data_IF_701730836975
#
_entry.id   IF_701730836975
#
_cell.length_a   1.000
_cell.length_b   1.000
_cell.length_c   1.000
_cell.angle_alpha   90.00
_cell.angle_beta   90.00
_cell.angle_gamma   90.00
#
_symmetry.space_group_name_H-M   'P 1'
#
loop_
_entity.id
_entity.type
_entity.pdbx_description
1 polymer ?
#
# COMPACT_ATOMS: atom_id res chain seq x y z
N UNK A 1 -19.56 2.79 -15.54
CA UNK A 1 -18.87 3.84 -15.13
C UNK A 1 -17.84 3.29 -14.48
N UNK A 2 -16.34 3.28 -14.98
CA UNK A 2 -15.04 3.48 -14.06
C UNK A 2 -15.11 4.59 -13.24
N UNK A 3 -15.23 4.35 -11.67
CA UNK A 3 -14.82 5.46 -11.10
C UNK A 3 -13.43 6.81 -11.89
N UNK A 4 -13.62 8.00 -11.89
CA UNK A 4 -12.58 9.07 -12.02
C UNK A 4 -11.73 9.08 -11.13
N UNK A 5 -10.13 8.90 -11.44
CA UNK A 5 -9.11 8.76 -10.42
C UNK A 5 -9.03 10.18 -9.74
N UNK A 6 -8.84 10.32 -8.47
CA UNK A 6 -8.82 12.12 -7.81
C UNK A 6 -7.39 12.17 -7.42
N UNK A 7 -6.38 11.30 -8.33
CA UNK A 7 -5.46 11.46 -8.38
C UNK A 7 -4.20 11.44 -6.49
N UNK A 8 -5.70 11.32 -5.58
CA UNK A 8 -5.08 11.07 -4.36
C UNK A 8 -5.40 9.73 -3.41
N UNK A 9 -4.19 9.80 -2.75
CA UNK A 9 -4.23 8.14 -2.10
C UNK A 9 -4.24 8.23 -0.48
N UNK A 10 -4.88 7.46 0.60
CA UNK A 10 -4.07 7.63 1.67
C UNK A 10 -3.56 6.19 2.08
N UNK A 11 -2.77 6.26 3.49
CA UNK A 11 -2.21 4.90 3.95
C UNK A 11 -2.05 4.75 5.23
N UNK A 12 -2.23 3.98 6.19
CA UNK A 12 -1.76 3.93 7.52
C UNK A 12 -0.79 2.62 8.10
N UNK A 13 -0.43 3.32 8.92
CA UNK A 13 0.84 2.38 9.55
C UNK A 13 0.07 2.35 10.54
N UNK A 14 -0.06 0.93 11.20
CA UNK A 14 -0.58 0.14 12.15
C UNK A 14 0.36 -0.47 12.85
N UNK A 15 0.90 -0.20 13.98
CA UNK A 15 1.69 -0.70 14.74
C UNK A 15 1.39 -1.45 15.76
N UNK A 16 2.31 -3.09 16.30
CA UNK A 16 1.82 -3.50 17.36
C UNK A 16 2.99 -4.12 17.77
N UNK A 17 3.35 -3.93 18.91
CA UNK A 17 4.95 -4.27 19.72
C UNK A 17 6.08 -4.29 18.59
N UNK A 18 6.03 -3.23 17.95
CA UNK A 18 7.33 -3.34 16.87
C UNK A 18 6.99 -3.80 15.63
N UNK A 19 5.94 -4.79 15.35
CA UNK A 19 5.27 -5.14 13.73
C UNK A 19 3.91 -4.21 13.36
N UNK A 20 4.14 -4.23 12.11
CA UNK A 20 3.16 -3.46 11.31
C UNK A 20 2.13 -3.92 10.56
N UNK A 21 1.41 -3.86 10.81
CA UNK A 21 -0.16 -4.51 9.92
C UNK A 21 0.56 -4.67 8.29
N UNK A 22 0.11 -5.74 7.87
CA UNK A 22 0.33 -5.65 6.40
C UNK A 22 -0.86 -6.55 5.70
N UNK A 23 -1.35 -6.28 4.64
CA UNK A 23 -2.70 -6.67 4.16
C UNK A 23 -2.09 -7.45 3.02
N UNK A 24 -2.43 -8.54 2.63
CA UNK A 24 -2.14 -8.95 0.93
C UNK A 24 -3.69 -8.74 0.20
N UNK A 25 -3.27 -7.55 -0.81
CA UNK A 25 -4.28 -7.20 -1.62
C UNK A 25 -5.10 -7.68 -2.39
N UNK A 26 -6.50 -8.60 -2.73
CA UNK A 26 -7.03 -9.45 -3.26
C UNK A 26 -7.54 -8.60 -4.66
N UNK A 27 -7.52 -7.45 -4.70
CA UNK A 27 -7.63 -6.54 -5.75
C UNK A 27 -6.71 -5.94 -6.33
N UNK A 28 -6.56 -5.03 -7.56
CA UNK A 28 -5.43 -4.27 -7.81
C UNK A 28 -5.54 -3.17 -7.03
N UNK A 29 -3.76 -2.90 -6.89
CA UNK A 29 -2.24 -4.14 -7.19
C UNK A 29 -2.32 -5.27 -5.99
N UNK A 30 -1.77 -6.17 -6.77
CA UNK A 30 -1.45 -7.03 -5.98
C UNK A 30 -0.28 -7.44 -5.17
N UNK A 31 0.54 -7.46 -4.20
CA UNK A 31 1.23 -7.17 -3.09
C UNK A 31 1.29 -7.20 -1.59
N UNK A 32 1.93 -7.28 -0.86
CA UNK A 32 1.64 -6.53 0.41
C UNK A 32 1.83 -5.42 0.59
N UNK A 33 0.75 -4.77 1.37
CA UNK A 33 0.54 -3.32 1.43
C UNK A 33 0.32 -3.19 3.39
N UNK A 34 0.46 -1.91 3.63
CA UNK A 34 -0.40 -1.36 4.57
C UNK A 34 -1.77 -0.99 4.21
N UNK A 35 -3.39 -0.98 5.23
CA UNK A 35 -4.15 -0.47 4.78
C UNK A 35 -3.93 1.09 3.70
N UNK A 36 -4.97 0.85 2.70
CA UNK A 36 -4.77 2.22 2.26
C UNK A 36 -6.11 2.01 0.37
N UNK A 37 -6.47 3.39 0.58
CA UNK A 37 -7.37 3.75 -0.79
C UNK A 37 -7.58 5.24 -0.83
N UNK A 38 -8.08 5.71 -2.19
CA UNK A 38 -8.38 6.63 -2.21
C UNK A 38 -9.11 7.76 -1.70
N UNK A 39 -8.58 8.93 -1.45
CA UNK A 39 -9.32 10.39 -1.21
C UNK A 39 -10.72 9.86 -1.27
N UNK A 40 -11.68 9.98 -2.73
CA UNK A 40 -12.38 10.55 -3.61
C UNK A 40 -13.50 11.93 -3.42
N UNK A 41 -12.01 12.82 -2.90
CA UNK A 41 -13.18 13.99 -2.68
C UNK A 41 -13.14 14.24 -1.21
N UNK A 42 -12.85 13.65 -0.26
CA UNK A 42 -12.66 13.71 1.01
C UNK A 42 -11.79 14.36 1.84
N UNK A 43 -12.04 14.31 3.10
CA UNK A 43 -10.21 14.73 4.04
C UNK A 43 -9.52 13.48 4.32
N UNK A 44 -8.53 13.83 4.18
CA UNK A 44 -7.54 12.46 4.21
C UNK A 44 -7.48 11.61 5.77
N UNK A 45 -7.95 12.50 6.49
CA UNK A 45 -7.81 11.52 8.00
C UNK A 45 -9.40 10.98 7.59
N UNK A 46 -10.39 11.37 7.92
CA UNK A 46 -11.42 10.59 7.54
C UNK A 46 -11.44 9.50 6.63
N UNK A 47 -10.66 9.62 4.98
CA UNK A 47 -10.64 8.33 4.42
C UNK A 47 -9.81 7.51 5.61
N UNK A 48 -8.91 8.06 5.75
CA UNK A 48 -7.68 7.53 6.68
C UNK A 48 -8.61 6.28 7.45
N UNK A 49 -9.68 6.91 8.60
CA UNK A 49 -10.30 6.19 9.31
C UNK A 49 -11.17 5.15 8.50
N UNK A 50 -11.28 5.24 7.42
CA UNK A 50 -12.94 4.85 6.72
C UNK A 50 -11.89 3.39 6.25
N UNK A 51 -11.34 3.45 5.30
CA UNK A 51 -10.38 2.43 4.84
C UNK A 51 -9.79 1.98 5.97
N UNK A 52 -8.92 1.92 7.32
CA UNK A 52 -8.95 1.03 8.50
C UNK A 52 -9.83 0.14 8.94
N UNK A 53 -11.39 0.92 8.81
CA UNK A 53 -11.96 -0.21 9.41
C UNK A 53 -12.80 -0.93 8.20
N UNK A 54 -12.81 -0.35 6.80
CA UNK A 54 -13.36 -0.93 6.42
C UNK A 54 -12.48 -2.09 5.08
N UNK A 55 -11.38 -1.77 5.21
CA UNK A 55 -10.34 -2.92 4.63
C UNK A 55 -10.18 -4.22 6.03
N UNK A 56 -9.82 -3.76 7.21
CA UNK A 56 -9.17 -4.65 8.16
C UNK A 56 -10.11 -4.32 9.47
N UNK A 57 -11.12 -3.60 9.91
CA UNK A 57 -11.65 -4.10 11.04
C UNK A 57 -11.41 -2.80 11.85
N UNK A 58 -10.50 -2.01 12.51
CA UNK A 58 -9.74 -1.67 13.38
C UNK A 58 -10.00 -0.09 13.21
N UNK A 59 -10.20 0.28 14.68
CA UNK A 59 -10.30 2.00 14.79
C UNK A 59 -9.53 2.59 15.13
N UNK A 60 -9.14 4.03 14.98
CA UNK A 60 -8.24 4.37 15.68
C UNK A 60 -8.75 6.08 16.12
N UNK A 61 -8.33 5.90 17.49
CA UNK A 61 -8.57 7.80 18.15
C UNK A 61 -7.75 8.90 17.37
N UNK A 62 -6.30 8.55 16.88
CA UNK A 62 -5.86 9.45 16.60
C UNK A 62 -4.88 9.12 15.31
N UNK A 63 -4.44 10.15 14.67
CA UNK A 63 -3.94 10.18 13.44
C UNK A 63 -2.27 10.94 13.63
N UNK A 64 -1.12 10.49 13.14
CA UNK A 64 -0.21 11.78 13.20
C UNK A 64 0.17 11.38 11.58
N UNK A 65 0.21 12.48 10.55
CA UNK A 65 0.84 12.38 9.36
C UNK A 65 2.53 12.42 9.11
N UNK A 66 2.88 11.41 8.74
CA UNK A 66 4.03 10.72 8.59
C UNK A 66 4.88 11.34 7.60
N UNK A 67 3.96 11.15 6.34
CA UNK A 67 4.51 11.67 4.81
C UNK A 67 3.76 12.10 3.90
N UNK A 68 3.79 13.18 2.88
CA UNK A 68 3.22 13.24 1.54
C UNK A 68 4.07 13.48 0.82
N UNK A 69 4.27 12.24 -0.40
CA UNK A 69 4.77 12.48 -1.45
C UNK A 69 3.95 11.60 -2.67
N UNK A 70 4.62 12.69 -3.72
CA UNK A 70 3.83 12.31 -5.45
C UNK A 70 4.28 11.01 -6.04
N UNK A 71 3.72 9.95 -6.21
CA UNK A 71 4.51 8.83 -6.73
C UNK A 71 3.48 8.39 -8.22
N UNK A 72 4.45 8.09 -9.25
CA UNK A 72 4.26 7.61 -10.42
C UNK A 72 3.41 6.52 -10.58
N UNK A 73 2.48 6.21 -9.29
CA UNK A 73 2.01 4.76 -9.24
C UNK A 73 0.49 4.89 -10.35
N UNK A 74 -0.13 4.10 -11.21
CA UNK A 74 -1.18 3.80 -11.98
C UNK A 74 -2.11 3.32 -11.00
N UNK A 75 -3.66 4.12 -11.51
CA UNK A 75 -4.87 2.91 -10.96
C UNK A 75 -5.15 2.55 -12.20
N UNK A 76 -6.09 1.60 -11.84
CA UNK A 76 -7.19 1.08 -12.65
C UNK A 76 -8.27 2.01 -13.11
N UNK A 77 -8.37 3.55 -12.60
CA UNK A 77 -9.82 4.64 -12.35
C UNK A 77 -9.60 4.98 -13.87
N UNK A 78 -9.96 6.03 -14.44
CA UNK A 78 -9.68 6.63 -15.50
C UNK A 78 -8.84 8.13 -15.08
N UNK A 79 -8.11 8.31 -15.77
CA UNK A 79 -7.15 9.66 -15.70
C UNK A 79 -6.27 9.18 -14.36
N UNK A 80 -5.84 7.87 -13.79
CA UNK A 80 -4.83 7.60 -12.92
C UNK A 80 -3.44 7.08 -13.55
N UNK A 81 -2.87 8.50 -13.36
CA UNK A 81 -1.38 8.15 -13.70
C UNK A 81 -0.38 8.02 -13.08
N UNK A 82 -0.71 8.65 -11.74
CA UNK A 82 -0.17 9.37 -10.20
C UNK A 82 -1.00 9.47 -9.10
N UNK A 83 -0.07 9.10 -7.57
CA UNK A 83 -1.13 9.54 -6.60
C UNK A 83 -0.31 10.47 -5.93
N UNK A 84 -0.63 11.40 -5.05
CA UNK A 84 -0.12 12.43 -4.06
C UNK A 84 -0.75 11.50 -2.77
N UNK A 85 0.17 11.11 -2.72
CA UNK A 85 0.14 9.93 -0.99
C UNK A 85 0.27 11.01 -0.08
N UNK A 86 -0.87 10.41 0.85
CA UNK A 86 -0.77 10.99 2.23
C UNK A 86 -0.44 9.64 3.31
N UNK A 87 0.35 9.46 4.19
CA UNK A 87 0.28 8.26 5.08
C UNK A 87 0.21 8.80 6.23
N UNK A 88 -0.26 8.34 6.92
CA UNK A 88 -0.46 8.54 8.67
C UNK A 88 0.21 7.21 9.01
N UNK A 89 0.74 7.43 11.17
CA UNK A 89 0.52 6.51 11.97
C UNK A 89 -0.74 6.25 12.71
N UNK A 90 -1.40 5.51 12.97
CA UNK A 90 -2.32 4.89 13.63
C UNK A 90 -2.26 5.40 15.23
N UNK A 91 -1.97 6.52 16.19
CA UNK A 91 -2.04 6.52 17.66
C UNK A 91 -2.71 5.57 18.57
N UNK A 92 -2.16 4.69 18.46
CA UNK A 92 -3.52 3.49 19.39
C UNK A 92 -4.92 2.98 18.39
N UNK A 93 -4.91 1.77 18.50
CA UNK A 93 -6.09 1.18 17.79
C UNK A 93 -6.96 0.17 18.74
N UNK A 94 -8.40 0.23 18.33
CA UNK A 94 -9.20 -0.63 19.19
C UNK A 94 -10.02 -1.59 18.10
N UNK A 95 -10.24 -3.21 18.31
CA UNK A 95 -11.33 -3.75 17.39
C UNK A 95 -10.54 -5.07 17.60
N UNK A 96 -10.90 -5.54 16.55
CA UNK A 96 -10.28 -7.32 15.68
C UNK A 96 -9.75 -7.02 14.60
N UNK A 97 -8.81 -7.81 14.19
CA UNK A 97 -8.35 -7.90 12.67
C UNK A 97 -9.85 -8.42 12.07
N UNK A 98 -10.11 -7.92 11.18
CA UNK A 98 -11.14 -8.21 10.17
C UNK A 98 -11.22 -8.19 8.77
N UNK A 99 -10.59 -8.64 8.01
CA UNK A 99 -10.21 -8.26 6.89
C UNK A 99 -11.13 -8.92 5.78
N UNK A 100 -11.37 -7.41 5.12
CA UNK A 100 -12.40 -7.58 4.27
C UNK A 100 -12.33 -9.02 3.06
N UNK A 101 -13.12 -9.19 2.88
CA UNK A 101 -13.05 -10.79 2.12
C UNK A 101 -12.74 -10.39 0.88
N UNK A 102 -13.89 -9.20 0.51
CA UNK A 102 -13.60 -8.55 -1.09
C UNK A 102 -12.53 -7.98 -1.40
N UNK A 103 -11.43 -7.67 -0.52
CA UNK A 103 -9.89 -6.81 -0.38
C UNK A 103 -9.03 -6.99 -0.30
N UNK A 104 -9.17 -8.15 0.62
CA UNK A 104 -7.89 -8.52 1.23
C UNK A 104 -7.89 -10.26 1.17
N UNK A 105 -6.89 -11.02 0.51
CA UNK A 105 -6.67 -12.18 0.80
C UNK A 105 -6.06 -12.77 2.20
N UNK A 106 -5.24 -12.19 2.54
CA UNK A 106 -4.46 -12.56 4.22
C UNK A 106 -3.86 -11.51 4.90
N UNK A 107 -3.52 -11.35 6.03
CA UNK A 107 -2.60 -10.16 6.75
C UNK A 107 -1.87 -10.86 7.70
N UNK A 108 -0.79 -10.20 8.37
CA UNK A 108 -0.07 -10.32 8.82
C UNK A 108 0.58 -9.12 9.61
N UNK A 109 0.70 -9.53 11.24
CA UNK A 109 2.01 -8.65 11.76
C UNK A 109 3.66 -8.58 11.67
N UNK A 110 3.83 -7.74 10.75
CA UNK A 110 5.57 -7.67 9.83
C UNK A 110 6.52 -6.72 10.91
N UNK A 111 7.69 -8.02 11.62
CA UNK A 111 8.53 -7.50 12.01
C UNK A 111 9.90 -6.63 10.78
N UNK A 112 10.72 -6.00 11.05
CA UNK A 112 11.42 -5.44 10.41
C UNK A 112 12.01 -6.25 9.37
N UNK A 113 12.83 -7.36 9.51
CA UNK A 113 13.11 -8.38 9.05
C UNK A 113 12.09 -9.29 8.04
N UNK A 114 11.00 -9.41 8.32
CA UNK A 114 9.82 -9.69 7.36
C UNK A 114 9.33 -8.50 6.23
N UNK A 115 9.21 -7.36 6.93
CA UNK A 115 9.28 -5.79 5.26
C UNK A 115 10.64 -5.76 4.66
N UNK A 116 11.67 -6.13 5.11
CA UNK A 116 12.69 -6.47 4.28
C UNK A 116 12.65 -7.79 3.23
N UNK A 117 11.99 -8.89 3.39
CA UNK A 117 12.23 -10.23 2.75
C UNK A 117 11.09 -9.87 1.58
N UNK A 118 9.92 -9.13 2.31
CA UNK A 118 8.80 -8.85 0.90
C UNK A 118 9.71 -8.10 -0.12
N UNK A 119 10.15 -6.77 0.40
CA UNK A 119 11.20 -5.58 -0.32
C UNK A 119 11.97 -6.49 -1.31
N UNK A 120 12.73 -7.62 -0.59
CA UNK A 120 14.08 -8.24 -1.76
C UNK A 120 13.22 -8.77 -2.84
N UNK A 121 11.70 -9.65 -2.31
CA UNK A 121 11.31 -10.20 -3.30
C UNK A 121 10.61 -8.86 -4.28
N UNK A 122 10.05 -8.10 -4.42
CA UNK A 122 9.96 -7.19 -5.28
C UNK A 122 11.35 -6.58 -6.00
N UNK A 123 12.16 -6.37 -5.50
CA UNK A 123 13.82 -6.40 -6.26
C UNK A 123 14.00 -7.74 -6.69
N UNK A 124 13.86 -8.64 -6.84
CA UNK A 124 14.06 -9.76 -7.13
C UNK A 124 13.19 -10.05 -8.43
N UNK A 125 11.81 -9.78 -8.33
CA UNK A 125 10.93 -9.79 -9.62
C UNK A 125 11.28 -8.29 -10.64
N UNK A 126 11.32 -6.97 -9.82
CA UNK A 126 11.58 -6.11 -10.98
C UNK A 126 13.11 -6.36 -11.88
N UNK A 127 14.14 -7.03 -11.10
CA UNK A 127 15.25 -7.53 -11.78
C UNK A 127 15.02 -8.40 -13.16
N UNK A 128 13.95 -9.20 -12.60
CA UNK A 128 13.68 -10.49 -13.71
C UNK A 128 13.04 -10.02 -14.64
N UNK A 129 12.27 -8.69 -14.83
CA UNK A 129 11.59 -8.02 -15.37
C UNK A 129 12.33 -6.78 -16.46
N UNK A 130 13.61 -6.60 -15.82
CA UNK A 130 14.66 -5.68 -16.57
C UNK A 130 14.16 -4.08 -16.09
N UNK A 131 13.05 -3.92 -14.93
CA UNK A 131 12.78 -3.30 -14.22
C UNK A 131 13.37 -2.09 -13.37
N UNK A 132 13.89 -0.88 -13.10
CA UNK A 132 14.86 -0.41 -12.30
C UNK A 132 13.78 0.50 -11.03
N UNK A 133 14.49 0.13 -10.06
CA UNK A 133 14.02 0.93 -8.46
C UNK A 133 14.65 1.97 -8.69
N UNK A 134 14.45 3.01 -9.28
CA UNK A 134 15.49 4.65 -9.25
C UNK A 134 14.97 5.06 -8.22
N UNK A 135 14.95 6.19 -7.14
CA UNK A 135 14.75 6.35 -6.01
C UNK A 135 13.46 7.68 -6.38
N UNK A 136 13.50 8.29 -7.83
CA UNK A 136 12.61 8.83 -8.43
C UNK A 136 11.43 8.29 -8.83
N UNK A 137 11.33 7.02 -8.87
CA UNK A 137 9.86 6.02 -9.17
C UNK A 137 9.62 6.07 -10.73
N UNK A 138 10.81 6.61 -11.66
CA UNK A 138 10.14 6.61 -13.12
C UNK A 138 9.69 5.28 -13.90
N UNK A 139 10.01 4.17 -13.35
CA UNK A 139 10.05 3.15 -13.72
C UNK A 139 8.90 2.00 -13.20
N UNK A 140 8.27 2.80 -11.74
CA UNK A 140 7.09 2.47 -10.96
C UNK A 140 5.48 1.83 -11.81
N UNK A 141 5.63 2.72 -13.17
CA UNK A 141 4.76 2.66 -13.92
C UNK A 141 4.72 0.74 -14.20
N UNK A 142 5.58 0.82 -15.16
CA UNK A 142 6.07 -0.52 -15.45
C UNK A 142 6.25 -1.65 -14.33
N UNK A 143 6.60 -0.83 -13.34
CA UNK A 143 6.78 -2.41 -12.28
C UNK A 143 5.08 -2.71 -11.48
N UNK A 144 4.11 -1.64 -11.55
CA UNK A 144 3.20 -1.56 -11.41
C UNK A 144 1.93 -2.88 -12.40
N UNK A 145 2.56 -2.42 -14.15
CA UNK A 145 1.96 -3.36 -14.81
C UNK A 145 2.26 -4.70 -15.02
N UNK A 146 3.97 -5.17 -14.81
CA UNK A 146 4.14 -6.08 -14.49
C UNK A 146 3.27 -7.16 -13.47
N UNK A 147 3.93 -6.35 -12.27
CA UNK A 147 3.02 -6.93 -11.16
C UNK A 147 1.83 -7.24 -11.17
N UNK A 148 0.91 -6.83 -11.71
CA UNK A 148 -0.71 -7.23 -12.12
C UNK A 148 -0.47 -7.91 -13.21
N UNK A 149 0.03 -8.37 -14.04
CA UNK A 149 0.19 -9.14 -15.17
C UNK A 149 0.64 -10.39 -15.01
N UNK A 150 1.58 -10.33 -14.45
CA UNK A 150 2.74 -11.81 -13.82
C UNK A 150 1.84 -12.41 -12.78
N UNK A 151 1.10 -14.01 -13.31
CA UNK A 151 0.67 -15.04 -12.44
C UNK A 151 1.44 -15.64 -11.47
N UNK A 152 2.47 -15.26 -11.65
CA UNK A 152 3.51 -16.16 -10.28
C UNK A 152 3.60 -15.06 -9.05
N UNK A 153 3.50 -13.58 -9.29
CA UNK A 153 3.34 -12.91 -8.77
C UNK A 153 1.97 -12.70 -8.02
N UNK A 154 1.23 -13.01 -8.83
CA UNK A 154 -0.18 -12.98 -7.91
C UNK A 154 -0.54 -14.35 -7.35
N UNK A 155 0.21 -15.42 -7.37
CA UNK A 155 0.57 -16.14 -6.41
C UNK A 155 1.03 -16.40 -5.32
N UNK A 156 2.35 -15.65 -5.04
CA UNK A 156 3.13 -15.45 -3.96
C UNK A 156 3.78 -14.18 -4.25
N UNK A 157 3.06 -13.08 -3.52
CA UNK A 157 3.52 -11.60 -4.04
C UNK A 157 4.68 -11.39 -2.96
N UNK A 158 5.99 -9.99 -3.15
CA UNK A 158 6.58 -9.23 -2.29
C UNK A 158 5.19 -8.26 -1.60
N UNK A 159 6.33 -7.18 -1.35
CA UNK A 159 5.46 -5.67 -1.41
C UNK A 159 5.18 -5.49 -2.31
N UNK A 160 3.99 -4.48 -2.32
CA UNK A 160 3.64 -4.01 -3.73
C UNK A 160 4.00 -2.60 -3.76
N UNK A 161 4.71 -2.75 -5.33
CA UNK A 161 5.11 -1.67 -5.85
C UNK A 161 5.44 0.10 -4.82
N UNK A 162 4.32 0.40 -5.10
CA UNK A 162 4.14 1.86 -4.36
C UNK A 162 4.70 1.58 -3.31
N UNK A 163 4.48 0.60 -2.21
CA UNK A 163 4.76 1.08 -0.95
C UNK A 163 6.53 0.12 -0.19
N UNK A 164 7.05 -0.05 -1.68
CA UNK A 164 8.61 0.13 -1.51
C UNK A 164 9.00 1.29 -1.38
N UNK A 165 8.32 2.45 -1.97
CA UNK A 165 8.88 3.85 -2.17
C UNK A 165 8.67 4.71 -0.87
N UNK A 166 7.37 4.59 -0.88
CA UNK A 166 6.56 5.15 1.06
C UNK A 166 7.64 4.53 2.54
N UNK A 167 7.81 3.15 2.24
CA UNK A 167 8.84 2.59 3.29
C UNK A 167 10.15 3.28 3.34
N UNK A 168 10.97 3.50 1.99
CA UNK A 168 12.01 4.05 2.03
C UNK A 168 12.14 5.25 2.66
N UNK A 169 11.12 5.89 1.92
CA UNK A 169 10.66 7.57 2.54
C UNK A 169 10.70 7.62 4.35
N UNK A 170 10.17 6.79 4.51
CA UNK A 170 9.45 6.44 6.09
C UNK A 170 10.65 6.18 6.71
N UNK A 171 11.65 5.72 6.03
CA UNK A 171 12.75 5.03 6.66
C UNK A 171 12.25 3.63 7.33
N UNK A 172 11.27 3.04 6.89
CA UNK A 172 11.35 1.40 7.46
C UNK A 172 12.23 0.42 6.65
N UNK A 173 12.09 0.94 5.37
CA UNK A 173 13.10 -0.08 4.62
C UNK A 173 14.84 0.78 4.60
#
# INVERSE_FOLDING_TARGET
MPKICDNKSVGILVWNKGELLMIERRKYNFGFAIPAGHQDGDDPETIAKKELFEEVGLKTGGLEKKLEIGLPNPCKREGGAQHDWTVFEANGWTGEIKPSQDETKSYFWADRKRIIELAERLQEFAKSQGISLSPDGHDLPRLVEASNTDPAWRENPGLEPPMYFLFKELGIL
#
